data_IF_774382507055
#
_entry.id   IF_774382507055
#
_cell.length_a   1.000
_cell.length_b   1.000
_cell.length_c   1.000
_cell.angle_alpha   90.00
_cell.angle_beta   90.00
_cell.angle_gamma   90.00
#
_symmetry.space_group_name_H-M   'P 1'
#
loop_
_entity.id
_entity.type
_entity.pdbx_description
1 polymer ?
#
# COMPACT_ATOMS: atom_id res chain seq x y z
N UNK A 1 -27.46 17.54 -1.68
CA UNK A 1 -27.69 16.69 -0.11
C UNK A 1 -26.65 16.24 -0.12
N UNK A 2 -26.63 15.70 1.28
CA UNK A 2 -25.35 14.90 2.13
C UNK A 2 -24.22 16.13 2.13
N UNK A 3 -23.92 17.02 2.39
CA UNK A 3 -23.34 17.74 2.53
C UNK A 3 -22.12 18.09 1.17
N UNK A 4 -22.59 17.65 0.12
CA UNK A 4 -22.08 17.50 -1.00
C UNK A 4 -22.37 18.92 -1.42
N UNK A 5 -21.50 19.85 -2.37
CA UNK A 5 -21.06 21.47 -3.07
C UNK A 5 -20.68 20.70 -4.04
N UNK A 6 -21.23 21.81 -5.45
CA UNK A 6 -20.19 21.17 -7.19
C UNK A 6 -19.35 20.87 -6.80
N UNK A 7 -18.25 21.24 -6.20
CA UNK A 7 -17.18 20.50 -6.57
C UNK A 7 -16.77 19.24 -6.41
N UNK A 8 -17.66 18.83 -5.37
CA UNK A 8 -17.14 17.56 -4.52
C UNK A 8 -18.06 16.56 -5.49
N UNK A 9 -18.94 16.76 -6.13
CA UNK A 9 -19.93 16.47 -6.92
C UNK A 9 -18.86 15.81 -8.10
N UNK A 10 -18.26 16.96 -8.59
CA UNK A 10 -17.56 17.28 -10.05
C UNK A 10 -16.59 15.98 -9.77
N UNK A 11 -15.67 15.97 -9.13
CA UNK A 11 -14.31 14.98 -8.41
C UNK A 11 -14.90 14.18 -8.39
N UNK A 12 -15.83 13.61 -7.72
CA UNK A 12 -16.75 11.74 -7.63
C UNK A 12 -17.18 11.63 -8.58
N UNK A 13 -17.77 12.64 -9.80
CA UNK A 13 -18.17 12.26 -11.29
C UNK A 13 -17.24 11.80 -12.83
N UNK A 14 -16.18 13.14 -12.02
CA UNK A 14 -14.38 12.52 -12.82
C UNK A 14 -13.94 11.11 -12.18
N UNK A 15 -14.15 10.75 -10.91
CA UNK A 15 -13.36 9.34 -11.05
C UNK A 15 -14.52 8.33 -11.19
N UNK A 16 -15.32 8.72 -11.46
CA UNK A 16 -16.30 7.22 -11.82
C UNK A 16 -16.28 7.13 -13.34
N UNK A 17 -15.78 8.42 -14.12
CA UNK A 17 -15.85 8.68 -15.96
C UNK A 17 -14.50 8.13 -15.61
N UNK A 18 -13.14 8.27 -15.54
CA UNK A 18 -11.78 7.98 -15.29
C UNK A 18 -11.76 6.73 -15.10
N UNK A 19 -12.50 6.11 -14.19
CA UNK A 19 -12.58 4.65 -14.07
C UNK A 19 -13.02 3.28 -15.28
N UNK A 20 -14.18 4.00 -15.71
CA UNK A 20 -15.10 4.06 -16.27
C UNK A 20 -14.11 3.96 -18.14
N UNK A 21 -13.38 4.73 -18.43
CA UNK A 21 -13.12 5.22 -19.21
C UNK A 21 -11.72 4.11 -19.02
N UNK A 22 -10.48 4.20 -18.37
CA UNK A 22 -9.38 3.18 -18.22
C UNK A 22 -10.16 1.84 -18.46
N UNK A 23 -11.48 1.30 -17.62
CA UNK A 23 -11.57 -0.07 -18.07
C UNK A 23 -12.31 -0.59 -19.17
N UNK A 24 -13.18 0.43 -20.06
CA UNK A 24 -13.91 -0.22 -21.06
C UNK A 24 -12.60 0.05 -22.03
N UNK A 25 -11.20 1.26 -22.09
CA UNK A 25 -10.64 0.98 -23.18
C UNK A 25 -9.25 0.14 -22.64
N UNK A 26 -9.72 -1.05 -21.57
CA UNK A 26 -7.80 -2.01 -21.34
C UNK A 26 -8.78 -3.31 -21.58
N UNK A 27 -7.96 -4.01 -22.17
CA UNK A 27 -8.61 -5.60 -22.79
C UNK A 27 -7.92 -6.57 -22.19
N UNK A 28 -8.19 -7.54 -22.02
CA UNK A 28 -7.36 -8.80 -21.71
C UNK A 28 -8.03 -9.85 -23.53
N UNK A 29 -6.95 -9.71 -24.22
CA UNK A 29 -7.12 -10.54 -25.76
C UNK A 29 -6.67 -12.32 -25.34
N UNK A 30 -7.59 -12.96 -25.86
CA UNK A 30 -8.25 -14.34 -25.83
C UNK A 30 -8.24 -14.90 -27.15
N UNK A 31 -7.26 -15.42 -27.45
CA UNK A 31 -7.01 -15.33 -29.02
C UNK A 31 -7.46 -14.27 -29.81
N UNK A 32 -8.67 -14.29 -30.38
CA UNK A 32 -9.09 -13.57 -31.71
C UNK A 32 -9.64 -12.42 -30.74
N UNK A 33 -11.11 -12.97 -29.75
CA UNK A 33 -11.51 -12.27 -28.98
C UNK A 33 -11.32 -11.13 -28.01
N UNK A 34 -11.43 -10.05 -27.85
CA UNK A 34 -10.70 -8.95 -26.67
C UNK A 34 -12.11 -8.56 -25.53
N UNK A 35 -11.81 -9.16 -24.49
CA UNK A 35 -12.52 -8.61 -23.35
C UNK A 35 -12.26 -7.29 -22.69
N UNK A 36 -13.05 -6.62 -22.85
CA UNK A 36 -12.90 -5.39 -21.32
C UNK A 36 -12.71 -5.84 -20.10
N UNK A 37 -11.84 -4.91 -19.66
CA UNK A 37 -11.72 -4.65 -17.71
C UNK A 37 -12.63 -5.06 -17.08
N UNK A 38 -13.98 -3.85 -17.76
CA UNK A 38 -14.95 -3.42 -17.32
C UNK A 38 -16.18 -4.60 -17.41
N UNK A 39 -16.04 -6.08 -17.89
CA UNK A 39 -16.77 -6.92 -18.09
C UNK A 39 -16.35 -8.06 -16.88
N UNK A 40 -15.36 -7.61 -16.09
CA UNK A 40 -14.86 -8.76 -14.87
C UNK A 40 -14.52 -7.70 -13.68
N UNK A 41 -14.50 -6.48 -14.18
CA UNK A 41 -14.42 -5.37 -12.37
C UNK A 41 -15.47 -5.35 -11.91
N UNK A 42 -15.96 -5.94 -10.83
CA UNK A 42 -16.58 -5.96 -9.30
C UNK A 42 -17.03 -4.52 -8.80
N UNK A 43 -17.37 -3.58 -9.07
CA UNK A 43 -17.65 -2.62 -8.05
C UNK A 43 -18.97 -2.03 -8.56
N UNK A 44 -19.91 -1.34 -7.47
CA UNK A 44 -21.12 -0.66 -7.09
C UNK A 44 -21.64 -0.13 -8.15
N UNK A 45 -20.83 0.52 -9.15
CA UNK A 45 -21.24 1.97 -10.01
C UNK A 45 -20.22 1.01 -11.04
N UNK A 46 -19.69 -0.08 -11.96
CA UNK A 46 -19.59 -0.22 -13.37
C UNK A 46 -20.18 -1.59 -13.23
N UNK A 47 -20.34 -2.48 -12.35
CA UNK A 47 -21.36 -3.38 -12.56
C UNK A 47 -22.59 -3.59 -11.33
N UNK A 48 -23.08 -2.61 -11.26
CA UNK A 48 -24.23 -2.67 -10.24
C UNK A 48 -25.15 -4.23 -9.99
N UNK A 49 -25.50 -4.64 -11.00
CA UNK A 49 -26.49 -6.06 -10.64
C UNK A 49 -25.83 -6.67 -10.50
N UNK A 50 -24.21 -7.16 -10.61
CA UNK A 50 -23.19 -8.43 -9.62
C UNK A 50 -23.35 -8.06 -8.77
N UNK A 51 -22.62 -6.34 -8.05
CA UNK A 51 -22.51 -6.10 -6.62
C UNK A 51 -23.53 -6.74 -5.98
N UNK A 52 -24.84 -5.71 -6.39
CA UNK A 52 -26.42 -6.24 -5.72
C UNK A 52 -26.32 -7.31 -5.33
N UNK A 53 -26.53 -8.21 -6.16
CA UNK A 53 -26.68 -9.75 -6.38
C UNK A 53 -25.69 -10.42 -5.33
N UNK A 54 -24.56 -10.09 -5.56
CA UNK A 54 -23.70 -10.44 -4.14
C UNK A 54 -23.67 -9.90 -2.52
N UNK A 55 -24.34 -8.74 -2.46
CA UNK A 55 -24.26 -7.92 -1.30
C UNK A 55 -25.79 -8.92 -0.73
N UNK A 56 -26.83 -9.00 -1.68
CA UNK A 56 -28.18 -9.73 -1.37
C UNK A 56 -27.82 -11.16 -0.65
N UNK A 57 -27.23 -11.64 -2.27
CA UNK A 57 -26.47 -13.26 -1.40
C UNK A 57 -25.80 -13.25 -0.09
N UNK A 58 -24.89 -12.04 0.12
CA UNK A 58 -24.40 -12.23 1.89
C UNK A 58 -24.94 -11.89 2.49
N UNK A 59 -26.04 -11.04 2.77
CA UNK A 59 -27.25 -10.87 3.61
C UNK A 59 -28.65 -11.76 4.03
N UNK A 60 -28.84 -12.41 2.65
CA UNK A 60 -29.73 -13.64 2.81
C UNK A 60 -28.94 -15.01 3.35
N UNK A 61 -27.68 -14.79 3.27
CA UNK A 61 -26.86 -16.09 3.72
C UNK A 61 -26.51 -16.04 5.77
N UNK A 62 -26.27 -14.91 5.94
CA UNK A 62 -25.95 -14.68 7.14
C UNK A 62 -27.84 -14.69 8.01
N UNK A 63 -28.44 -14.32 7.14
CA UNK A 63 -29.97 -14.33 7.68
C UNK A 63 -29.95 -15.97 7.79
N UNK A 64 -30.21 -16.54 6.98
CA UNK A 64 -30.53 -17.98 6.77
C UNK A 64 -29.73 -18.98 8.07
N UNK A 65 -28.69 -18.33 7.81
CA UNK A 65 -27.25 -18.91 9.10
C UNK A 65 -27.73 -18.72 10.61
N UNK A 66 -28.08 -17.53 10.19
CA UNK A 66 -28.73 -17.32 11.79
C UNK A 66 -30.46 -17.68 12.23
N UNK A 67 -31.25 -18.32 11.57
CA UNK A 67 -32.17 -18.20 11.59
C UNK A 67 -31.99 -20.46 11.73
N UNK A 68 -31.60 -20.80 11.37
CA UNK A 68 -31.15 -22.25 11.41
C UNK A 68 -30.50 -22.53 12.72
N UNK A 69 -30.23 -21.49 13.42
CA UNK A 69 -29.55 -21.83 14.69
C UNK A 69 -30.54 -21.25 15.50
N UNK A 70 -32.02 -20.96 15.46
CA UNK A 70 -32.71 -20.05 16.30
C UNK A 70 -32.36 -18.86 17.14
N UNK A 71 -31.54 -18.25 16.14
CA UNK A 71 -30.85 -16.75 16.44
C UNK A 71 -31.67 -15.56 16.52
N UNK A 72 -31.82 -14.70 17.53
CA UNK A 72 -32.71 -13.56 17.17
C UNK A 72 -31.96 -12.05 16.72
N UNK A 73 -32.77 -11.82 16.14
CA UNK A 73 -32.50 -9.97 15.55
C UNK A 73 -32.55 -8.99 17.11
N UNK A 74 -31.59 -8.32 16.90
CA UNK A 74 -31.67 -7.12 17.41
C UNK A 74 -31.06 -5.98 16.67
N UNK A 75 -31.52 -4.96 16.59
CA UNK A 75 -31.61 -4.15 15.17
C UNK A 75 -30.64 -2.69 16.39
N UNK A 76 -29.70 -1.69 16.00
CA UNK A 76 -29.07 -0.98 16.58
C UNK A 76 -29.25 0.24 15.69
N UNK A 77 -29.00 1.39 15.96
CA UNK A 77 -28.48 2.15 15.30
C UNK A 77 -27.45 3.12 16.03
N UNK A 78 -26.54 3.22 15.66
CA UNK A 78 -25.37 4.47 15.99
C UNK A 78 -25.22 5.52 15.49
N UNK A 79 -25.13 6.48 16.30
CA UNK A 79 -25.34 7.83 15.45
C UNK A 79 -24.05 8.65 16.09
N UNK A 80 -23.34 9.61 15.16
CA UNK A 80 -22.39 10.46 15.59
C UNK A 80 -22.42 11.38 16.54
N UNK A 81 -21.55 11.88 17.60
CA UNK A 81 -22.20 12.88 18.63
C UNK A 81 -22.63 14.26 17.79
N UNK A 82 -23.17 15.27 18.81
CA UNK A 82 -23.87 16.60 17.47
C UNK A 82 -22.15 17.48 17.43
N UNK A 83 -21.02 17.02 17.29
CA UNK A 83 -20.07 17.84 17.12
C UNK A 83 -19.52 17.40 16.44
N UNK A 84 -19.69 16.14 15.36
CA UNK A 84 -20.10 15.86 13.96
C UNK A 84 -21.50 15.81 12.81
N UNK A 85 -22.47 16.51 13.52
CA UNK A 85 -23.64 17.02 12.90
C UNK A 85 -23.62 18.48 12.93
N UNK A 86 -23.58 18.96 11.20
CA UNK A 86 -23.36 20.13 10.41
C UNK A 86 -25.08 20.77 10.90
N UNK A 87 -25.99 20.25 10.87
CA UNK A 87 -27.88 20.55 11.13
C UNK A 87 -27.88 19.96 12.63
N UNK A 88 -28.38 20.14 13.38
CA UNK A 88 -29.63 20.34 14.03
C UNK A 88 -31.03 20.44 13.97
N UNK A 89 -31.97 19.72 14.50
CA UNK A 89 -33.41 19.70 14.45
C UNK A 89 -33.63 20.56 15.40
N UNK A 90 -34.43 21.25 15.69
CA UNK A 90 -35.07 21.89 16.94
C UNK A 90 -36.65 21.01 17.08
N UNK A 91 -37.34 21.64 18.35
CA UNK A 91 -38.29 21.18 18.90
C UNK A 91 -39.03 22.19 17.74
N UNK A 92 -40.21 21.33 17.12
CA UNK A 92 -41.24 22.56 15.81
C UNK A 92 -40.66 21.93 14.52
N UNK A 93 -39.15 20.93 14.45
CA UNK A 93 -39.11 20.60 13.36
C UNK A 93 -38.15 21.61 12.39
N UNK A 94 -37.88 22.27 12.75
CA UNK A 94 -36.83 23.36 12.26
C UNK A 94 -35.58 23.09 12.01
N UNK A 95 -34.97 23.48 10.82
CA UNK A 95 -32.93 23.15 11.15
C UNK A 95 -32.73 23.77 11.44
N UNK A 96 -31.70 24.01 12.06
CA UNK A 96 -30.81 25.07 12.06
C UNK A 96 -29.44 24.73 12.24
N UNK A 97 -28.39 25.38 11.82
CA UNK A 97 -26.73 25.10 11.78
C UNK A 97 -26.32 25.13 13.42
N UNK A 98 -25.41 24.37 13.63
CA UNK A 98 -24.89 23.50 14.91
C UNK A 98 -23.82 24.05 15.59
N UNK A 99 -24.33 25.22 16.55
CA UNK A 99 -22.74 26.04 17.18
C UNK A 99 -21.80 24.76 17.66
N UNK A 100 -21.68 23.63 17.98
CA UNK A 100 -20.95 22.71 18.13
C UNK A 100 -20.19 22.13 17.15
N UNK A 101 -20.78 22.33 16.03
CA UNK A 101 -19.99 21.42 14.51
C UNK A 101 -18.79 21.76 14.45
N UNK A 102 -17.50 20.71 14.55
CA UNK A 102 -16.40 20.75 14.54
C UNK A 102 -16.20 20.25 12.88
N UNK A 103 -15.32 21.71 12.01
CA UNK A 103 -14.95 21.13 10.12
C UNK A 103 -14.45 20.20 10.21
N UNK A 104 -13.70 19.97 11.17
CA UNK A 104 -12.08 18.22 11.27
C UNK A 104 -13.28 16.81 11.23
N UNK A 105 -14.31 16.84 11.64
CA UNK A 105 -14.81 15.84 11.51
C UNK A 105 -15.81 15.74 10.29
N UNK A 106 -14.87 15.24 9.54
CA UNK A 106 -15.27 14.71 7.95
C UNK A 106 -15.95 13.50 8.09
N UNK A 107 -16.65 13.15 6.93
CA UNK A 107 -17.51 11.86 7.09
C UNK A 107 -16.48 10.44 7.04
N UNK A 108 -15.51 10.81 6.52
CA UNK A 108 -14.56 9.90 6.80
C UNK A 108 -13.81 9.22 8.06
N UNK A 109 -13.90 10.36 9.07
CA UNK A 109 -13.39 10.30 10.57
C UNK A 109 -14.70 9.96 11.20
N UNK A 110 -15.79 10.45 10.93
CA UNK A 110 -17.18 10.01 11.39
C UNK A 110 -17.12 8.24 11.18
N UNK A 111 -17.39 7.95 9.80
CA UNK A 111 -16.90 6.36 9.95
C UNK A 111 -16.04 5.56 10.43
N UNK A 112 -14.88 6.08 10.51
CA UNK A 112 -13.40 5.58 11.45
C UNK A 112 -14.09 5.88 13.17
N UNK A 113 -14.70 6.96 13.52
CA UNK A 113 -15.22 6.79 14.78
C UNK A 113 -16.66 5.58 15.21
N UNK A 114 -17.32 5.98 14.40
CA UNK A 114 -18.51 4.64 14.54
C UNK A 114 -18.14 3.30 13.93
N UNK A 115 -16.88 2.85 13.57
CA UNK A 115 -15.99 2.06 13.46
C UNK A 115 -15.76 1.46 15.08
N UNK A 116 -14.29 2.22 15.66
CA UNK A 116 -14.18 2.44 17.08
C UNK A 116 -14.89 2.28 18.02
N UNK A 117 -16.61 2.72 18.04
CA UNK A 117 -17.55 2.81 18.74
C UNK A 117 -18.27 1.15 18.95
N UNK A 118 -18.66 0.80 17.50
CA UNK A 118 -19.07 -0.74 17.41
C UNK A 118 -18.22 -1.88 17.73
N UNK A 119 -16.85 -1.40 17.90
CA UNK A 119 -15.69 -2.18 18.02
C UNK A 119 -15.94 -2.14 19.78
N UNK A 120 -16.24 -1.28 20.64
CA UNK A 120 -16.78 -1.42 21.85
C UNK A 120 -17.38 -2.60 22.14
N UNK A 121 -18.41 -2.85 21.36
CA UNK A 121 -19.42 -3.87 21.87
C UNK A 121 -18.77 -4.97 21.43
N UNK A 122 -17.99 -5.39 20.43
CA UNK A 122 -17.75 -6.55 19.79
C UNK A 122 -16.46 -7.06 21.18
N UNK A 123 -15.80 -5.93 21.43
CA UNK A 123 -15.05 -6.62 22.03
C UNK A 123 -15.61 -6.32 23.74
N UNK A 124 -16.38 -6.33 23.72
CA UNK A 124 -17.14 -6.36 25.48
C UNK A 124 -16.89 -7.89 26.29
N UNK A 125 -16.70 -8.00 27.06
CA UNK A 125 -16.67 -9.23 27.42
C UNK A 125 -18.04 -10.14 27.22
N UNK A 126 -19.06 -9.72 27.77
CA UNK A 126 -20.17 -10.02 27.61
C UNK A 126 -20.74 -10.74 25.81
N UNK A 127 -20.11 -9.56 25.00
CA UNK A 127 -20.77 -10.58 23.48
C UNK A 127 -19.45 -10.53 23.46
N UNK A 128 -18.43 -10.91 23.78
CA UNK A 128 -16.82 -11.77 23.60
C UNK A 128 -17.44 -13.20 23.75
N UNK A 129 -17.89 -13.41 25.09
CA UNK A 129 -18.11 -15.01 25.66
C UNK A 129 -19.62 -15.74 24.92
N UNK A 130 -19.95 -14.98 24.05
CA UNK A 130 -21.25 -15.89 23.02
C UNK A 130 -20.72 -16.60 22.27
N UNK A 131 -20.90 -17.66 21.82
CA UNK A 131 -19.98 -18.81 20.91
C UNK A 131 -20.16 -17.93 19.63
N UNK A 132 -18.83 -17.83 18.45
CA UNK A 132 -18.52 -17.15 17.40
C UNK A 132 -19.23 -17.90 16.68
N UNK A 133 -20.09 -18.87 16.93
CA UNK A 133 -21.32 -20.25 15.76
C UNK A 133 -22.68 -19.66 16.27
N UNK A 134 -22.82 -18.69 17.41
CA UNK A 134 -24.29 -18.21 17.60
C UNK A 134 -24.08 -16.97 17.86
N UNK A 135 -23.28 -16.01 16.99
CA UNK A 135 -23.55 -14.62 16.52
C UNK A 135 -23.05 -14.37 15.72
N UNK A 136 -23.61 -13.35 15.08
CA UNK A 136 -23.44 -12.85 13.47
C UNK A 136 -24.00 -11.46 13.53
N UNK A 137 -23.56 -10.83 12.54
CA UNK A 137 -23.78 -9.03 12.68
C UNK A 137 -23.67 -8.66 11.51
N UNK A 138 -24.56 -8.05 10.50
CA UNK A 138 -23.81 -7.01 9.65
C UNK A 138 -24.23 -5.47 10.08
N UNK A 139 -23.31 -4.65 9.11
CA UNK A 139 -23.64 -3.30 9.76
C UNK A 139 -24.16 -2.29 7.93
N UNK A 140 -24.65 -1.31 7.89
CA UNK A 140 -24.85 -0.86 6.69
C UNK A 140 -24.78 1.17 7.59
N UNK A 141 -23.74 1.56 6.81
CA UNK A 141 -23.68 2.86 6.72
C UNK A 141 -24.20 4.11 5.81
N UNK A 142 -25.10 4.82 6.61
CA UNK A 142 -25.96 5.56 5.97
C UNK A 142 -25.66 6.66 6.03
N UNK A 143 -25.69 7.94 5.12
CA UNK A 143 -25.46 9.53 5.41
C UNK A 143 -27.10 10.04 5.37
N UNK A 144 -26.91 11.19 6.83
CA UNK A 144 -27.93 11.68 7.47
C UNK A 144 -27.90 12.71 5.98
N UNK A 145 -28.85 13.47 5.62
CA UNK A 145 -29.10 14.54 4.88
C UNK A 145 -27.74 15.59 4.99
N UNK A 146 -27.61 15.98 6.75
CA UNK A 146 -26.14 16.65 6.07
C UNK A 146 -24.98 16.37 6.04
N UNK A 147 -24.41 14.74 5.45
CA UNK A 147 -23.49 14.31 5.60
C UNK A 147 -22.96 13.57 6.28
N UNK A 148 -23.36 13.55 7.73
CA UNK A 148 -22.69 12.85 8.67
C UNK A 148 -23.56 11.09 8.49
N UNK A 149 -22.31 10.29 8.40
CA UNK A 149 -22.60 8.73 8.61
C UNK A 149 -23.19 8.22 10.07
N UNK A 150 -23.94 7.44 9.75
CA UNK A 150 -25.05 6.60 10.66
C UNK A 150 -24.67 5.37 10.37
N UNK A 151 -24.63 4.44 11.83
CA UNK A 151 -24.69 2.82 11.27
C UNK A 151 -25.92 2.21 11.77
N UNK A 152 -26.59 1.59 10.97
CA UNK A 152 -27.69 0.45 11.17
C UNK A 152 -27.13 -0.86 11.32
N UNK A 153 -27.02 -1.31 11.95
CA UNK A 153 -26.46 -2.72 12.39
C UNK A 153 -27.60 -3.65 13.11
N UNK A 154 -27.35 -5.19 12.54
CA UNK A 154 -28.27 -6.29 13.24
C UNK A 154 -27.87 -7.14 13.87
N UNK A 155 -27.77 -7.78 15.35
CA UNK A 155 -27.01 -8.26 15.96
C UNK A 155 -27.99 -9.71 15.69
N UNK A 156 -27.42 -10.80 16.00
CA UNK A 156 -28.20 -11.89 15.67
C UNK A 156 -27.31 -12.60 17.24
N UNK A 157 -28.26 -12.87 18.02
CA UNK A 157 -27.78 -13.86 18.97
C UNK A 157 -28.64 -14.36 19.77
N UNK A 158 -28.60 -15.68 20.82
CA UNK A 158 -29.44 -16.14 21.40
C UNK A 158 -30.02 -15.35 22.07
N UNK A 159 -31.55 -16.05 22.31
CA UNK A 159 -32.45 -15.00 22.54
C UNK A 159 -32.55 -15.02 24.19
N UNK A 160 -31.88 -15.93 24.63
CA UNK A 160 -31.62 -15.86 26.45
C UNK A 160 -29.98 -14.58 26.68
N UNK A 161 -29.93 -14.29 25.86
CA UNK A 161 -28.63 -13.03 25.68
C UNK A 161 -29.34 -11.93 25.39
N UNK A 162 -30.48 -11.46 24.99
CA UNK A 162 -31.37 -10.25 24.47
C UNK A 162 -31.34 -9.60 25.35
N UNK A 163 -31.51 -9.44 26.97
CA UNK A 163 -32.01 -8.67 27.97
C UNK A 163 -30.75 -7.96 28.36
N UNK A 164 -29.47 -8.77 28.54
CA UNK A 164 -28.03 -8.73 28.78
C UNK A 164 -27.49 -7.79 27.88
N UNK A 165 -27.66 -7.98 26.45
CA UNK A 165 -27.46 -7.30 25.51
C UNK A 165 -27.85 -5.85 25.11
N UNK A 166 -29.22 -5.95 25.11
CA UNK A 166 -29.74 -4.48 25.45
C UNK A 166 -29.33 -3.74 26.21
N UNK A 167 -29.45 -3.99 27.68
CA UNK A 167 -28.57 -3.69 28.79
C UNK A 167 -27.37 -2.96 28.78
N UNK A 168 -26.27 -3.54 27.81
CA UNK A 168 -25.12 -3.58 27.46
C UNK A 168 -24.85 -2.11 26.31
N UNK A 169 -25.43 -2.51 25.62
CA UNK A 169 -25.80 -1.50 24.66
C UNK A 169 -26.34 0.05 25.15
N UNK A 170 -26.99 -0.12 25.51
CA UNK A 170 -27.92 0.81 25.67
C UNK A 170 -26.90 2.08 27.14
N UNK A 171 -26.00 1.35 28.21
CA UNK A 171 -24.87 1.63 28.18
C UNK A 171 -23.70 2.18 27.89
N UNK A 172 -23.32 1.49 27.01
CA UNK A 172 -22.51 2.29 25.57
C UNK A 172 -22.88 3.44 25.00
N UNK A 173 -24.36 3.16 24.74
CA UNK A 173 -24.78 4.21 23.52
C UNK A 173 -25.85 4.68 24.25
N UNK A 174 -26.11 5.49 25.44
CA UNK A 174 -27.44 6.27 25.61
C UNK A 174 -27.82 7.23 24.68
N UNK A 175 -29.39 7.03 24.61
CA UNK A 175 -30.02 7.75 23.61
C UNK A 175 -29.31 9.64 23.85
N UNK A 176 -29.18 10.42 22.73
CA UNK A 176 -29.52 9.84 21.23
C UNK A 176 -28.93 9.44 20.57
N UNK A 177 -27.44 8.95 21.20
CA UNK A 177 -26.34 7.81 20.45
C UNK A 177 -26.63 6.85 19.75
N UNK A 178 -27.37 6.20 20.50
CA UNK A 178 -27.45 4.81 20.24
C UNK A 178 -29.80 4.86 20.26
N UNK A 179 -30.21 3.97 19.09
CA UNK A 179 -31.32 3.63 19.00
C UNK A 179 -31.36 1.69 18.89
N UNK A 180 -32.08 0.92 20.22
CA UNK A 180 -32.00 -0.07 20.34
C UNK A 180 -33.69 -0.75 19.69
N UNK A 181 -34.12 -1.83 19.14
CA UNK A 181 -35.36 -1.93 18.81
C UNK A 181 -35.00 -3.37 18.95
N UNK A 182 -35.79 -4.58 19.67
CA UNK A 182 -35.59 -5.74 19.71
C UNK A 182 -36.68 -6.34 19.09
N UNK A 183 -37.86 -6.26 18.93
CA UNK A 183 -39.26 -6.57 18.29
C UNK A 183 -39.49 -6.49 16.65
N UNK A 184 -38.56 -6.72 15.75
CA UNK A 184 -38.78 -6.34 14.49
C UNK A 184 -39.58 -7.82 13.72
N UNK A 185 -40.66 -7.57 13.26
CA UNK A 185 -41.59 -8.42 12.95
C UNK A 185 -41.16 -9.13 11.77
N UNK A 186 -40.32 -8.39 10.85
CA UNK A 186 -39.45 -9.23 9.82
C UNK A 186 -38.42 -8.41 9.88
N UNK A 187 -37.41 -9.69 10.13
CA UNK A 187 -35.97 -8.74 10.25
C UNK A 187 -35.27 -8.59 8.75
N UNK A 188 -35.64 -9.31 7.85
CA UNK A 188 -35.03 -9.51 6.95
C UNK A 188 -35.76 -8.43 6.15
N UNK A 189 -37.28 -8.05 5.95
CA UNK A 189 -37.79 -6.37 5.39
C UNK A 189 -37.01 -5.73 5.77
N UNK A 190 -37.01 -5.63 7.32
CA UNK A 190 -36.08 -4.23 7.91
C UNK A 190 -34.54 -4.02 7.35
N UNK A 191 -34.36 -5.20 7.31
CA UNK A 191 -32.66 -5.16 6.86
C UNK A 191 -32.73 -5.00 5.42
N UNK A 192 -33.09 -5.32 4.45
CA UNK A 192 -32.96 -4.80 3.41
C UNK A 192 -33.82 -4.22 2.63
N UNK A 193 -34.37 -2.70 3.66
CA UNK A 193 -35.02 -1.78 3.71
C UNK A 193 -33.44 -0.96 3.57
N UNK A 194 -32.70 -1.15 4.44
CA UNK A 194 -31.39 -0.16 4.46
C UNK A 194 -30.37 -0.35 3.70
N UNK A 195 -30.07 -1.85 3.16
CA UNK A 195 -29.39 -2.17 2.34
C UNK A 195 -29.67 -1.80 0.97
N UNK A 196 -31.13 -1.54 0.36
CA UNK A 196 -31.72 -1.47 -1.11
C UNK A 196 -31.22 -0.04 -0.76
N UNK A 197 -31.84 0.88 0.43
CA UNK A 197 -31.86 2.08 0.57
C UNK A 197 -30.52 2.83 0.16
N UNK A 198 -29.59 2.47 0.13
CA UNK A 198 -28.01 2.44 -0.14
C UNK A 198 -27.72 1.63 -1.56
N UNK A 199 -28.37 1.29 -2.13
CA UNK A 199 -28.32 1.05 -3.18
C UNK A 199 -29.55 1.49 -4.59
N UNK A 200 -29.89 1.96 -4.04
CA UNK A 200 -31.71 2.79 -4.37
C UNK A 200 -31.06 3.63 -6.08
N UNK A 201 -30.28 3.92 -6.20
CA UNK A 201 -29.67 5.18 -7.30
C UNK A 201 -28.69 4.22 -7.90
N UNK A 202 -28.19 3.22 -7.37
CA UNK A 202 -27.80 1.93 -8.83
C UNK A 202 -28.93 1.10 -9.37
N UNK A 203 -30.09 1.07 -9.03
CA UNK A 203 -30.90 0.20 -9.78
C UNK A 203 -31.68 0.91 -11.25
N UNK A 204 -31.07 2.14 -11.33
CA UNK A 204 -32.07 3.35 -12.28
C UNK A 204 -30.84 3.80 -13.57
N UNK A 205 -30.12 3.27 -14.04
CA UNK A 205 -29.36 3.27 -15.07
C UNK A 205 -28.06 4.18 -15.04
N UNK A 206 -26.97 4.03 -15.99
CA UNK A 206 -25.70 4.33 -15.77
C UNK A 206 -25.88 6.23 -15.76
N UNK A 207 -26.75 6.61 -16.29
CA UNK A 207 -26.70 8.14 -16.85
C UNK A 207 -26.99 8.86 -15.49
N UNK A 208 -27.83 8.45 -14.35
CA UNK A 208 -27.98 9.58 -13.34
C UNK A 208 -27.81 8.64 -12.10
N UNK A 209 -26.33 8.87 -11.80
CA UNK A 209 -25.92 8.98 -10.43
C UNK A 209 -26.35 9.70 -9.02
N UNK A 210 -27.02 9.52 -8.21
CA UNK A 210 -27.18 9.92 -7.29
C UNK A 210 -26.23 10.77 -6.34
N UNK A 211 -26.94 11.91 -5.88
CA UNK A 211 -25.61 12.40 -4.41
C UNK A 211 -25.16 11.85 -3.63
N UNK A 212 -26.21 10.22 -2.96
CA UNK A 212 -26.10 9.07 -2.32
C UNK A 212 -24.67 8.13 -2.64
N UNK A 213 -24.38 8.07 -4.05
CA UNK A 213 -23.36 7.10 -4.99
C UNK A 213 -22.49 8.29 -5.19
N UNK A 214 -22.72 9.42 -5.07
CA UNK A 214 -21.10 10.02 -4.47
C UNK A 214 -20.62 10.41 -3.52
N UNK A 215 -21.88 10.71 -2.59
CA UNK A 215 -20.91 11.07 -1.30
C UNK A 215 -20.49 9.24 -1.05
N UNK A 216 -20.65 8.36 -1.12
CA UNK A 216 -19.88 6.85 -1.18
C UNK A 216 -18.69 7.45 -2.21
N UNK A 217 -18.74 7.38 -2.66
CA UNK A 217 -17.50 7.77 -3.91
C UNK A 217 -16.63 8.72 -3.39
N UNK A 218 -17.13 9.79 -3.16
CA UNK A 218 -16.27 11.09 -3.09
C UNK A 218 -15.54 10.18 -1.51
N UNK A 219 -15.73 10.24 -0.51
CA UNK A 219 -15.66 9.74 0.53
C UNK A 219 -14.65 8.49 1.29
N UNK A 220 -15.17 7.80 0.41
CA UNK A 220 -14.42 6.25 0.43
C UNK A 220 -14.58 5.50 1.43
N UNK A 221 -16.25 5.68 1.49
CA UNK A 221 -16.63 4.88 2.67
C UNK A 221 -17.72 3.49 2.00
N UNK A 222 -17.21 2.28 2.58
CA UNK A 222 -18.07 1.56 2.83
C UNK A 222 -19.37 0.75 3.07
N UNK A 223 -20.31 0.73 2.26
CA UNK A 223 -21.51 0.73 2.09
C UNK A 223 -22.13 -0.37 3.34
N UNK A 224 -21.67 -1.36 3.39
CA UNK A 224 -21.91 -2.61 4.15
C UNK A 224 -20.57 -3.58 4.15
N UNK A 225 -20.66 -3.96 5.65
CA UNK A 225 -20.02 -5.07 6.38
C UNK A 225 -20.76 -5.90 7.14
N UNK A 226 -19.96 -7.16 7.13
CA UNK A 226 -20.50 -8.72 7.65
C UNK A 226 -19.52 -9.08 8.76
N UNK A 227 -20.23 -9.84 9.73
CA UNK A 227 -19.16 -10.39 10.17
C UNK A 227 -18.41 -11.77 9.78
N UNK A 228 -17.31 -12.34 10.68
CA UNK A 228 -16.89 -13.38 9.50
C UNK A 228 -17.40 -15.01 9.65
N UNK A 229 -18.63 -14.96 10.18
CA UNK A 229 -18.96 -15.90 10.39
C UNK A 229 -19.62 -16.88 9.16
N UNK A 230 -19.69 -16.35 7.93
CA UNK A 230 -19.41 -16.75 6.73
C UNK A 230 -18.09 -17.05 6.15
N UNK A 231 -18.17 -18.41 5.23
CA UNK A 231 -16.80 -18.28 4.39
C UNK A 231 -16.41 -17.07 3.42
N UNK A 232 -15.40 -16.82 3.18
CA UNK A 232 -14.82 -15.56 2.68
C UNK A 232 -15.57 -15.80 1.08
N UNK A 233 -16.00 -14.62 0.41
CA UNK A 233 -16.35 -14.15 -0.88
C UNK A 233 -15.13 -14.66 -1.87
N UNK A 234 -14.13 -14.46 -1.54
CA UNK A 234 -12.88 -15.11 -2.28
C UNK A 234 -13.31 -16.57 -2.83
N UNK A 235 -12.86 -17.24 -1.64
CA UNK A 235 -13.73 -19.10 -2.31
C UNK A 235 -14.88 -18.97 -2.70
N UNK A 236 -16.29 -18.45 -2.20
CA UNK A 236 -17.27 -18.32 -2.80
C UNK A 236 -17.04 -18.30 -4.29
N UNK A 237 -16.58 -16.96 -4.77
CA UNK A 237 -15.91 -16.64 -6.10
C UNK A 237 -15.50 -17.46 -7.25
N UNK A 238 -14.50 -18.31 -6.86
CA UNK A 238 -13.22 -19.17 -7.99
C UNK A 238 -14.53 -20.40 -7.59
N UNK A 239 -15.16 -20.90 -7.00
CA UNK A 239 -15.78 -21.88 -7.46
C UNK A 239 -17.27 -21.48 -8.25
N UNK A 240 -17.74 -20.45 -8.76
CA UNK A 240 -18.66 -20.31 -9.86
C UNK A 240 -20.37 -20.39 -9.41
N UNK A 241 -20.32 -20.34 -8.34
CA UNK A 241 -21.90 -20.76 -7.50
C UNK A 241 -22.06 -22.41 -7.82
N UNK A 242 -20.95 -23.16 -8.09
CA UNK A 242 -21.56 -24.18 -7.68
C UNK A 242 -22.25 -24.99 -6.25
N UNK A 243 -21.69 -23.85 -5.26
CA UNK A 243 -22.72 -24.54 -4.30
C UNK A 243 -22.60 -22.91 -3.85
N UNK A 244 -23.72 -22.93 -2.50
CA UNK A 244 -24.23 -21.71 -2.17
C UNK A 244 -23.28 -21.55 -0.84
N UNK A 245 -23.55 -20.07 -0.72
CA UNK A 245 -22.69 -19.10 0.34
C UNK A 245 -22.82 -20.38 1.79
N UNK A 246 -23.98 -20.67 2.35
CA UNK A 246 -24.25 -21.12 3.23
C UNK A 246 -23.50 -23.00 3.49
N UNK A 247 -24.03 -23.14 2.18
CA UNK A 247 -23.33 -24.99 2.13
C UNK A 247 -21.22 -24.92 2.52
N UNK A 248 -20.70 -23.81 1.34
CA UNK A 248 -19.99 -23.68 1.83
C UNK A 248 -18.89 -23.47 3.40
N UNK A 249 -19.80 -22.65 3.74
CA UNK A 249 -19.97 -22.04 5.30
C UNK A 249 -20.19 -23.38 6.51
N UNK A 250 -21.21 -23.92 5.96
CA UNK A 250 -20.99 -25.53 6.78
C UNK A 250 -20.49 -26.64 6.26
N UNK A 251 -19.45 -26.52 5.28
CA UNK A 251 -18.41 -27.64 4.72
C UNK A 251 -17.16 -26.90 5.16
N UNK A 252 -16.73 -26.31 5.29
CA UNK A 252 -16.18 -25.36 6.20
C UNK A 252 -15.78 -25.37 7.82
N UNK A 253 -16.74 -25.33 8.20
CA UNK A 253 -16.97 -25.27 9.92
C UNK A 253 -16.64 -26.79 9.77
N UNK A 254 -17.51 -27.88 9.39
CA UNK A 254 -17.29 -29.12 9.74
C UNK A 254 -15.82 -29.75 9.04
N UNK A 255 -15.21 -29.11 8.69
CA UNK A 255 -14.00 -29.32 8.06
C UNK A 255 -13.86 -30.23 6.97
N UNK A 256 -14.48 -30.31 6.12
CA UNK A 256 -14.72 -31.04 4.81
C UNK A 256 -14.90 -30.07 3.55
N UNK A 257 -14.48 -28.88 3.93
CA UNK A 257 -13.57 -27.79 3.33
C UNK A 257 -12.52 -27.48 3.30
N UNK A 258 -11.19 -27.59 2.41
CA UNK A 258 -9.80 -27.31 2.47
C UNK A 258 -9.83 -25.93 1.52
N UNK A 259 -9.21 -25.29 2.11
CA UNK A 259 -8.83 -23.68 1.42
C UNK A 259 -7.36 -23.46 0.93
N UNK A 260 -6.46 -23.58 0.27
CA UNK A 260 -5.45 -23.11 0.48
C UNK A 260 -5.27 -21.96 -0.11
N UNK A 261 -4.39 -20.83 0.41
CA UNK A 261 -4.17 -19.39 0.09
C UNK A 261 -2.74 -18.98 -0.16
N UNK A 262 -2.43 -18.24 -0.58
CA UNK A 262 -1.13 -17.97 -0.84
C UNK A 262 -0.71 -16.90 0.41
N UNK A 263 0.68 -17.02 1.26
CA UNK A 263 1.09 -16.99 2.25
C UNK A 263 1.13 -14.99 2.53
N UNK A 264 1.65 -14.54 1.54
CA UNK A 264 1.74 -12.72 1.71
C UNK A 264 0.55 -12.35 0.98
N UNK A 265 -0.47 -12.89 -0.25
CA UNK A 265 -1.59 -12.03 -0.65
C UNK A 265 -2.94 -12.62 -0.32
N UNK A 266 -2.95 -13.75 0.41
CA UNK A 266 -4.23 -14.47 0.67
C UNK A 266 -5.14 -15.17 -0.72
N UNK A 267 -4.25 -14.83 -1.05
CA UNK A 267 -5.34 -14.93 -2.67
C UNK A 267 -5.31 -16.44 -2.66
N UNK A 268 -6.49 -16.98 -2.92
CA UNK A 268 -6.95 -18.68 -2.88
C UNK A 268 -6.47 -19.16 -4.16
N UNK A 269 -5.25 -20.29 -3.90
CA UNK A 269 -4.41 -21.17 -4.63
C UNK A 269 -5.75 -22.26 -5.10
N UNK A 270 -5.99 -23.08 -4.07
CA UNK A 270 -6.89 -24.02 -4.28
C UNK A 270 -8.00 -24.53 -3.01
N UNK A 271 -8.63 -25.40 -3.83
CA UNK A 271 -9.81 -25.21 -3.10
C UNK A 271 -10.02 -27.03 -2.70
N UNK A 272 -10.24 -27.79 -1.68
CA UNK A 272 -10.59 -29.24 -2.05
C UNK A 272 -11.61 -29.46 -1.14
N UNK A 273 -12.82 -30.41 -1.17
CA UNK A 273 -13.70 -31.16 -0.55
C UNK A 273 -13.50 -32.18 -0.09
N UNK A 274 -14.50 -33.02 0.59
CA UNK A 274 -14.26 -34.45 1.43
C UNK A 274 -13.62 -35.36 -0.05
N UNK A 275 -14.16 -35.27 -1.37
CA UNK A 275 -13.98 -35.94 -2.40
C UNK A 275 -12.80 -36.00 -3.10
N UNK A 276 -12.10 -34.43 -2.77
CA UNK A 276 -10.85 -34.50 -3.69
C UNK A 276 -10.67 -32.82 -4.03
N UNK A 277 -10.16 -32.39 -5.34
CA UNK A 277 -10.08 -30.85 -5.42
C UNK A 277 -10.70 -30.72 -6.45
N UNK A 278 -11.47 -29.62 -6.09
CA UNK A 278 -12.31 -28.91 -6.29
C UNK A 278 -12.24 -27.70 -7.39
N UNK A 279 -10.92 -26.88 -7.21
CA UNK A 279 -10.59 -25.94 -8.11
C UNK A 279 -8.87 -25.76 -7.59
N UNK A 280 -8.70 -25.02 -8.83
CA UNK A 280 -6.83 -24.77 -8.65
C UNK A 280 -6.87 -23.72 -9.52
N UNK A 281 -6.18 -22.78 -8.93
CA UNK A 281 -5.46 -21.36 -9.90
C UNK A 281 -4.51 -22.06 -10.35
N UNK A 282 -4.81 -21.17 -12.46
CA UNK A 282 -4.14 -21.69 -12.98
C UNK A 282 -3.48 -20.98 -13.34
N UNK A 283 -1.92 -21.79 -13.06
CA UNK A 283 -0.95 -20.54 -13.02
C UNK A 283 -1.02 -20.01 -14.31
N UNK A 284 -0.47 -18.95 -15.07
CA UNK A 284 -0.37 -18.34 -16.28
C UNK A 284 0.78 -18.82 -16.93
N UNK A 285 0.56 -20.27 -17.86
CA UNK A 285 1.99 -20.41 -18.39
C UNK A 285 2.34 -19.23 -19.27
N UNK A 286 2.74 -18.55 -18.47
CA UNK A 286 4.23 -16.91 -18.99
C UNK A 286 4.64 -17.32 -19.83
N UNK A 287 4.28 -17.38 -21.53
CA UNK A 287 5.46 -17.68 -22.52
C UNK A 287 5.76 -16.08 -22.47
N UNK A 288 7.06 -16.50 -21.97
CA UNK A 288 8.07 -15.22 -21.65
C UNK A 288 8.19 -14.62 -23.24
N UNK A 289 7.64 -14.91 -24.79
CA UNK A 289 8.19 -14.80 -25.69
C UNK A 289 7.43 -13.17 -25.83
N UNK A 290 5.99 -12.89 -25.17
CA UNK A 290 4.82 -12.27 -25.34
C UNK A 290 4.84 -10.99 -24.80
N UNK A 291 5.44 -10.84 -23.69
CA UNK A 291 5.28 -9.77 -22.64
C UNK A 291 6.96 -8.54 -22.32
N UNK A 292 6.86 -8.14 -23.52
CA UNK A 292 7.64 -7.08 -23.76
C UNK A 292 7.28 -5.68 -24.01
N UNK A 293 5.99 -5.37 -22.88
CA UNK A 293 5.23 -4.41 -23.05
C UNK A 293 5.56 -3.54 -22.12
N UNK A 294 6.79 -2.29 -22.39
CA UNK A 294 6.88 -1.68 -21.22
C UNK A 294 6.05 -1.12 -20.83
N UNK A 295 5.53 -1.51 -19.42
CA UNK A 295 4.46 -0.31 -19.35
C UNK A 295 4.80 1.01 -19.93
N UNK A 296 3.62 1.79 -20.09
CA UNK A 296 4.09 2.97 -20.67
C UNK A 296 4.00 4.13 -19.27
N UNK A 297 5.31 4.11 -18.58
CA UNK A 297 5.80 5.28 -17.40
C UNK A 297 6.49 6.42 -18.25
N UNK A 298 5.49 7.48 -17.99
CA UNK A 298 5.87 9.00 -18.41
C UNK A 298 6.65 9.00 -17.42
N UNK A 299 7.70 8.86 -17.78
CA UNK A 299 8.64 9.49 -16.57
C UNK A 299 9.18 11.02 -16.75
N UNK A 300 8.30 11.57 -15.58
CA UNK A 300 8.07 13.05 -15.50
C UNK A 300 9.57 13.10 -15.42
N UNK A 301 10.53 13.25 -15.91
CA UNK A 301 11.85 14.35 -15.79
C UNK A 301 11.81 15.58 -15.71
N UNK A 302 11.29 16.33 -14.93
CA UNK A 302 11.23 17.51 -14.58
C UNK A 302 13.25 18.24 -14.61
N UNK A 303 13.39 18.15 -15.34
CA UNK A 303 14.65 18.64 -15.58
C UNK A 303 15.22 19.62 -14.80
N UNK A 304 16.02 19.45 -13.90
CA UNK A 304 16.36 21.06 -12.64
C UNK A 304 16.79 22.19 -13.64
N UNK A 305 16.03 23.26 -13.04
CA UNK A 305 15.79 24.62 -13.68
C UNK A 305 17.42 25.02 -13.66
N UNK A 306 18.31 24.96 -15.17
CA UNK A 306 19.49 25.38 -14.81
C UNK A 306 19.95 27.03 -14.57
N UNK A 307 20.48 27.26 -13.14
CA UNK A 307 20.39 28.75 -13.16
C UNK A 307 21.53 29.49 -13.46
N UNK A 308 21.93 30.45 -14.59
CA UNK A 308 23.21 30.91 -14.99
C UNK A 308 23.40 31.81 -14.31
N UNK A 309 24.41 32.54 -13.48
CA UNK A 309 24.67 33.31 -12.80
C UNK A 309 25.21 34.64 -13.80
N UNK A 310 24.85 36.00 -14.22
CA UNK A 310 25.66 36.76 -15.14
C UNK A 310 26.58 37.82 -13.96
N UNK A 311 27.62 38.40 -14.21
CA UNK A 311 27.83 39.81 -14.05
C UNK A 311 27.28 40.53 -14.57
N UNK A 312 27.45 41.62 -14.55
CA UNK A 312 26.46 43.36 -14.80
C UNK A 312 27.28 43.64 -16.07
N UNK A 313 28.43 42.98 -16.61
CA UNK A 313 28.97 43.38 -18.21
C UNK A 313 28.41 42.07 -18.46
N UNK A 314 27.64 40.97 -18.54
CA UNK A 314 27.10 40.04 -19.43
C UNK A 314 28.29 38.44 -19.46
N UNK A 315 29.22 38.92 -18.49
CA UNK A 315 29.68 36.95 -18.39
C UNK A 315 29.61 36.69 -17.46
N UNK A 316 29.33 35.19 -17.96
CA UNK A 316 28.93 34.05 -16.88
C UNK A 316 29.99 34.19 -15.99
N UNK A 317 29.13 33.62 -14.67
CA UNK A 317 29.92 34.07 -13.39
C UNK A 317 29.94 32.09 -12.86
N UNK A 318 30.69 31.16 -13.42
CA UNK A 318 30.73 29.46 -12.78
C UNK A 318 30.74 30.12 -11.53
N UNK A 319 29.67 29.27 -10.54
CA UNK A 319 29.44 29.08 -9.40
C UNK A 319 30.60 27.96 -8.37
N UNK A 320 31.55 28.98 -7.47
CA UNK A 320 32.40 28.08 -6.90
C UNK A 320 32.98 26.77 -7.54
N UNK A 321 33.98 26.73 -7.73
CA UNK A 321 34.93 25.28 -7.67
C UNK A 321 34.82 24.50 -6.53
N UNK A 322 34.37 23.61 -6.84
CA UNK A 322 34.39 22.51 -5.97
C UNK A 322 35.88 21.98 -5.30
N UNK A 323 35.10 22.04 -3.81
CA UNK A 323 37.13 22.02 -2.92
C UNK A 323 37.21 21.07 -3.73
N UNK A 324 38.87 20.82 -3.62
CA UNK A 324 39.71 19.83 -4.38
C UNK A 324 39.17 18.59 -3.49
N UNK A 325 39.51 18.28 -2.33
CA UNK A 325 38.99 17.17 -1.72
C UNK A 325 37.85 15.94 -2.09
N UNK A 326 36.31 17.03 -2.56
CA UNK A 326 35.47 16.08 -3.68
C UNK A 326 35.46 16.11 -4.56
N UNK A 327 36.43 16.12 -5.69
CA UNK A 327 36.66 16.04 -6.86
C UNK A 327 36.74 14.41 -7.09
N UNK A 328 36.34 13.78 -8.12
CA UNK A 328 36.77 12.79 -8.62
C UNK A 328 38.17 12.82 -9.19
N UNK A 329 38.71 11.19 -8.84
CA UNK A 329 40.05 11.30 -8.90
C UNK A 329 40.10 11.05 -10.81
N UNK A 330 39.44 11.51 -11.80
CA UNK A 330 39.71 11.39 -12.88
C UNK A 330 39.77 13.02 -13.20
N UNK A 331 38.94 13.62 -12.71
CA UNK A 331 39.14 15.16 -13.11
C UNK A 331 39.87 15.79 -12.02
N UNK A 332 40.20 15.02 -10.63
CA UNK A 332 41.42 15.54 -10.48
C UNK A 332 42.69 15.74 -11.25
N UNK A 333 43.24 14.54 -11.65
CA UNK A 333 44.00 13.89 -12.49
C UNK A 333 43.99 14.90 -13.78
N UNK A 334 42.98 15.41 -14.30
CA UNK A 334 43.11 16.02 -15.51
C UNK A 334 43.46 17.31 -15.20
N UNK A 335 42.63 18.08 -13.59
CA UNK A 335 43.11 19.18 -13.62
C UNK A 335 44.50 19.42 -13.03
N UNK A 336 44.84 18.34 -12.16
CA UNK A 336 46.39 18.33 -11.71
C UNK A 336 47.37 18.49 -12.85
N UNK A 337 47.33 17.88 -14.07
CA UNK A 337 48.02 18.04 -15.31
C UNK A 337 48.11 19.28 -16.12
N UNK A 338 46.88 19.94 -15.83
CA UNK A 338 46.43 21.34 -16.11
C UNK A 338 47.13 22.37 -15.63
N UNK A 339 47.38 22.06 -14.67
CA UNK A 339 48.58 23.24 -13.64
C UNK A 339 50.04 23.28 -13.94
N UNK A 340 50.17 24.79 -14.45
CA UNK A 340 51.17 24.85 -14.56
C UNK A 340 52.26 25.14 -13.46
N UNK A 341 53.21 24.70 -12.49
CA UNK A 341 54.01 25.05 -11.53
C UNK A 341 54.58 27.16 -11.42
N UNK A 342 55.21 26.87 -12.63
CA UNK A 342 55.69 28.59 -13.07
C UNK A 342 54.88 29.72 -12.76
N UNK A 343 53.45 29.23 -13.18
CA UNK A 343 52.46 30.14 -13.72
C UNK A 343 51.23 30.31 -12.66
N UNK A 344 50.71 29.22 -11.51
CA UNK A 344 50.29 28.96 -10.77
C UNK A 344 50.47 29.36 -9.15
N UNK A 345 49.66 29.37 -8.25
CA UNK A 345 50.15 29.72 -6.89
C UNK A 345 50.32 28.47 -7.12
N UNK A 346 51.65 28.43 -6.48
CA UNK A 346 52.13 27.03 -6.11
C UNK A 346 51.84 26.27 -4.67
N UNK A 347 50.97 27.12 -3.60
CA UNK A 347 50.75 26.65 -2.73
C UNK A 347 49.32 25.83 -2.94
N UNK A 348 48.77 26.49 -4.18
CA UNK A 348 47.55 25.65 -4.18
C UNK A 348 47.56 24.25 -5.52
N UNK A 349 48.67 24.61 -5.67
CA UNK A 349 49.69 23.01 -6.85
C UNK A 349 49.68 22.19 -5.84
N UNK A 350 50.34 22.44 -4.46
CA UNK A 350 51.09 21.66 -3.39
C UNK A 350 49.87 20.80 -2.88
N UNK A 351 48.92 21.62 -2.51
CA UNK A 351 47.30 21.40 -1.89
C UNK A 351 46.70 20.23 -3.37
N UNK A 352 47.05 20.45 -4.52
CA UNK A 352 46.07 19.22 -5.15
C UNK A 352 47.53 18.42 -5.48
N UNK A 353 48.89 18.13 -5.67
CA UNK A 353 49.47 17.53 -5.90
C UNK A 353 49.44 16.70 -4.54
N UNK A 354 49.60 16.93 -3.48
CA UNK A 354 49.23 15.97 -1.76
C UNK A 354 47.88 15.44 -2.06
N UNK A 355 47.37 15.83 -2.54
CA UNK A 355 45.41 15.26 -2.57
C UNK A 355 45.81 14.24 -3.45
N UNK A 356 46.87 14.39 -4.59
CA UNK A 356 46.84 13.24 -5.50
C UNK A 356 47.48 12.08 -4.91
N UNK A 357 48.72 12.53 -4.18
CA UNK A 357 49.81 11.52 -3.80
C UNK A 357 48.86 10.95 -2.41
N UNK A 358 47.99 11.31 -1.48
CA UNK A 358 47.51 10.83 -0.65
C UNK A 358 46.63 9.81 -1.03
N UNK A 359 45.67 10.08 -2.42
CA UNK A 359 44.87 8.76 -2.84
C UNK A 359 45.10 8.19 -3.55
N UNK A 360 47.22 8.12 -3.61
CA UNK A 360 47.59 7.07 -5.02
C UNK A 360 48.23 6.96 -5.92
N UNK A 361 47.63 8.55 -6.53
CA UNK A 361 47.53 8.90 -7.64
C UNK A 361 48.91 9.17 -8.99
N UNK A 362 49.84 9.40 -7.86
CA UNK A 362 51.68 9.83 -8.16
C UNK A 362 52.28 9.14 -7.52
N UNK A 363 53.28 9.06 -7.31
CA UNK A 363 54.19 8.61 -6.56
C UNK A 363 54.99 9.74 -6.51
N UNK A 364 55.37 10.13 -5.10
CA UNK A 364 56.09 11.75 -4.32
C UNK A 364 55.70 11.42 -2.99
N UNK A 365 56.30 12.32 -1.97
CA UNK A 365 56.29 12.82 -0.62
C UNK A 365 55.51 13.87 -0.59
N UNK A 366 54.81 14.06 0.15
CA UNK A 366 54.00 14.85 1.03
C UNK A 366 54.26 15.99 0.86
N UNK A 367 54.10 17.64 0.65
CA UNK A 367 54.72 18.79 1.00
C UNK A 367 54.09 19.26 1.69
N UNK A 368 54.72 20.13 2.47
CA UNK A 368 53.81 21.19 3.45
C UNK A 368 53.65 21.99 2.75
N UNK A 369 51.96 22.44 3.07
CA UNK A 369 51.22 23.40 2.40
C UNK A 369 51.79 24.98 2.75
N UNK A 370 52.83 24.81 3.53
CA UNK A 370 52.73 26.46 4.37
C UNK A 370 54.27 26.59 4.42
N UNK A 371 55.03 26.63 2.41
CA UNK A 371 56.12 27.10 2.89
C UNK A 371 56.23 28.42 2.29
N UNK A 372 56.14 29.37 2.73
CA UNK A 372 56.26 30.86 2.52
C UNK A 372 57.20 31.52 4.12
N UNK A 373 58.66 31.28 3.67
CA UNK A 373 59.39 31.43 4.59
C UNK A 373 60.87 30.91 4.58
N UNK A 374 61.24 29.69 3.59
CA UNK A 374 62.67 28.89 3.90
C UNK A 374 63.16 28.76 2.71
N UNK A 375 64.16 29.04 2.24
CA UNK A 375 65.14 29.11 0.90
C UNK A 375 65.03 28.17 0.31
N UNK A 376 64.67 28.45 -1.28
CA UNK A 376 64.02 27.00 -2.14
C UNK A 376 65.33 26.26 -2.74
N UNK A 377 66.81 27.15 -2.54
CA UNK A 377 67.72 26.50 -3.60
C UNK A 377 67.86 25.02 -3.11
N UNK A 378 67.64 24.12 -2.38
CA UNK A 378 67.86 23.15 -2.19
C UNK A 378 67.40 21.78 -2.90
N UNK A 379 65.87 22.18 -2.94
CA UNK A 379 65.33 21.19 -3.43
C UNK A 379 64.93 21.42 -5.31
N UNK A 380 65.35 22.26 -5.83
CA UNK A 380 65.61 22.31 -7.39
C UNK A 380 66.32 21.71 -8.03
N UNK A 381 67.79 21.16 -6.95
CA UNK A 381 68.92 20.24 -6.97
C UNK A 381 68.03 18.97 -7.58
N UNK A 382 66.60 18.22 -6.92
CA UNK A 382 66.51 16.80 -7.07
C UNK A 382 65.59 16.75 -8.31
N UNK A 383 64.87 18.30 -8.71
CA UNK A 383 63.80 18.06 -9.94
C UNK A 383 64.86 18.24 -11.50
N UNK A 384 66.10 18.34 -11.19
CA UNK A 384 66.79 18.37 -12.51
C UNK A 384 67.00 16.74 -12.83
N UNK A 385 67.66 16.23 -11.94
CA UNK A 385 68.26 15.07 -11.77
C UNK A 385 67.23 13.99 -12.37
N UNK A 386 65.87 14.58 -11.79
CA UNK A 386 64.87 13.38 -12.28
C UNK A 386 64.70 13.46 -13.52
N UNK A 387 64.46 14.87 -13.88
CA UNK A 387 64.26 15.28 -15.64
C UNK A 387 65.56 14.67 -16.33
N UNK A 388 66.55 14.59 -16.05
CA UNK A 388 67.94 13.98 -17.10
C UNK A 388 67.67 12.85 -17.07
N UNK A 389 67.25 11.86 -15.66
CA UNK A 389 67.12 10.46 -15.53
C UNK A 389 66.17 9.87 -16.68
N UNK A 390 64.71 11.26 -16.62
CA UNK A 390 63.52 10.51 -17.76
C UNK A 390 63.91 10.67 -18.87
N UNK A 391 65.18 12.03 -19.50
CA UNK A 391 65.34 11.90 -20.84
C UNK A 391 66.07 11.08 -21.14
N UNK A 392 67.33 10.58 -20.57
CA UNK A 392 68.44 9.68 -20.58
C UNK A 392 67.60 7.87 -21.15
N UNK A 393 66.46 7.68 -20.24
CA UNK A 393 65.50 6.44 -20.85
C UNK A 393 64.50 6.35 -20.82
N UNK A 394 63.99 6.79 -22.06
CA UNK A 394 62.74 7.34 -22.47
C UNK A 394 62.15 5.80 -22.75
N UNK A 395 63.08 4.55 -22.77
CA UNK A 395 62.27 3.58 -22.79
C UNK A 395 61.61 2.32 -21.48
N UNK A 396 62.12 2.97 -20.73
CA UNK A 396 61.63 2.71 -19.59
C UNK A 396 60.50 2.95 -18.78
N UNK A 397 59.66 3.77 -19.25
CA UNK A 397 58.51 4.73 -18.93
C UNK A 397 57.10 3.55 -19.05
N UNK A 398 56.94 2.43 -20.09
CA UNK A 398 55.86 1.88 -20.23
C UNK A 398 55.65 0.87 -19.44
N UNK A 399 56.91 0.08 -19.51
CA UNK A 399 57.35 -1.52 -18.29
C UNK A 399 57.24 -0.88 -16.59
N UNK A 400 57.17 0.30 -16.56
CA UNK A 400 57.06 0.77 -14.90
C UNK A 400 55.55 0.59 -14.66
N UNK A 401 54.74 1.32 -15.96
CA UNK A 401 53.12 1.37 -15.87
C UNK A 401 52.44 0.32 -15.74
N UNK A 402 53.03 -0.97 -16.63
CA UNK A 402 52.65 -2.45 -16.37
C UNK A 402 52.27 -2.88 -15.42
N UNK A 403 53.83 -2.86 -14.16
CA UNK A 403 54.23 -3.16 -13.28
C UNK A 403 53.52 -2.54 -12.01
N UNK A 404 52.73 -1.31 -12.07
CA UNK A 404 52.26 -0.74 -10.95
C UNK A 404 50.33 -1.15 -11.54
N UNK A 405 50.18 -1.51 -12.96
CA UNK A 405 48.95 -2.06 -12.67
C UNK A 405 48.45 -3.32 -11.91
N UNK A 406 50.04 -4.28 -12.36
CA UNK A 406 50.12 -5.81 -11.79
C UNK A 406 49.88 -5.71 -9.92
N UNK A 407 50.62 -5.07 -9.24
CA UNK A 407 50.39 -4.70 -8.25
C UNK A 407 49.05 -4.17 -7.36
N UNK A 408 48.50 -3.61 -8.22
CA UNK A 408 46.74 -3.13 -8.02
C UNK A 408 45.28 -4.25 -8.35
N UNK A 409 46.11 -4.92 -8.74
CA UNK A 409 45.16 -6.33 -8.80
C UNK A 409 45.91 -7.39 -7.49
N UNK A 410 46.98 -7.47 -7.45
CA UNK A 410 47.34 -8.16 -6.10
C UNK A 410 46.39 -7.58 -4.70
N UNK A 411 46.79 -6.41 -5.02
CA UNK A 411 45.57 -5.51 -3.68
C UNK A 411 44.71 -5.57 -3.85
N UNK A 412 43.84 -5.78 -4.88
CA UNK A 412 42.49 -6.31 -4.94
C UNK A 412 41.91 -7.51 -4.38
N UNK A 413 43.07 -8.30 -4.85
CA UNK A 413 42.63 -10.08 -4.35
C UNK A 413 42.74 -10.28 -2.53
N UNK A 414 43.68 -9.86 -2.35
CA UNK A 414 44.25 -9.66 -1.20
C UNK A 414 42.88 -8.62 0.31
N UNK A 415 42.65 -7.58 -0.35
CA UNK A 415 41.22 -6.80 -0.20
C UNK A 415 39.95 -7.68 0.20
N UNK A 416 39.86 -8.68 -1.12
CA UNK A 416 38.82 -9.35 -0.91
C UNK A 416 38.88 -10.91 -0.07
N UNK A 417 40.19 -11.18 0.26
CA UNK A 417 40.03 -12.50 1.41
C UNK A 417 40.04 -11.69 3.10
N UNK A 418 39.76 -10.53 3.22
CA UNK A 418 39.56 -9.76 4.52
C UNK A 418 38.12 -9.28 4.35
N UNK A 419 37.11 -9.05 4.05
CA UNK A 419 36.01 -9.06 4.65
C UNK A 419 35.02 -10.02 4.96
N UNK A 420 35.55 -10.39 6.34
CA UNK A 420 34.51 -11.12 7.29
C UNK A 420 33.03 -10.54 7.07
N UNK A 421 32.33 -11.93 6.02
CA UNK A 421 30.91 -11.90 6.82
C UNK A 421 30.65 -12.47 8.07
N UNK A 422 29.78 -11.63 8.66
CA UNK A 422 29.15 -11.79 9.87
C UNK A 422 28.79 -13.27 9.79
N UNK A 423 29.10 -14.17 10.84
CA UNK A 423 28.96 -15.37 10.83
C UNK A 423 27.43 -15.75 11.12
N UNK A 424 26.64 -17.08 11.17
CA UNK A 424 25.95 -17.61 11.21
C UNK A 424 24.40 -17.38 10.41
N UNK A 425 24.19 -17.63 8.91
CA UNK A 425 22.80 -18.43 9.22
C UNK A 425 23.54 -19.46 8.00
N UNK A 426 22.89 -20.68 8.72
CA UNK A 426 23.13 -21.84 7.93
C UNK A 426 22.09 -22.21 7.18
N UNK A 427 22.58 -22.18 5.65
CA UNK A 427 21.37 -22.16 4.47
C UNK A 427 21.36 -23.74 4.10
N UNK A 428 20.01 -24.58 4.47
CA UNK A 428 20.46 -25.84 3.88
C UNK A 428 20.98 -25.92 2.26
N UNK A 429 21.27 -27.07 2.26
CA UNK A 429 21.67 -27.55 0.90
C UNK A 429 20.55 -27.92 -0.36
N UNK A 430 20.81 -27.60 -1.54
CA UNK A 430 19.69 -27.90 -2.40
C UNK A 430 19.30 -28.96 -2.49
N UNK A 431 18.14 -28.73 -3.27
CA UNK A 431 16.97 -29.81 -3.37
C UNK A 431 17.50 -30.67 -4.88
N UNK A 432 17.74 -32.20 -4.48
CA UNK A 432 18.04 -33.27 -4.96
C UNK A 432 18.21 -34.65 -4.05
N UNK A 433 17.42 -35.44 -3.99
CA UNK A 433 17.52 -36.17 -3.08
C UNK A 433 17.31 -36.45 -1.80
N UNK A 434 15.90 -36.92 -1.17
CA UNK A 434 15.97 -38.27 0.19
C UNK A 434 14.67 -38.26 0.70
N UNK A 435 14.26 -39.21 0.09
CA UNK A 435 12.78 -40.13 0.90
C UNK A 435 13.18 -40.37 2.00
N UNK A 436 11.84 -40.42 2.74
CA UNK A 436 11.67 -41.39 3.98
C UNK A 436 11.84 -40.30 5.51
N UNK A 437 11.13 -40.15 6.24
CA UNK A 437 11.08 -39.88 7.84
C UNK A 437 11.44 -38.39 8.05
N UNK A 438 10.76 -37.93 8.89
CA UNK A 438 9.75 -37.97 10.01
C UNK A 438 9.06 -36.70 10.12
N UNK A 439 7.66 -37.40 10.74
CA UNK A 439 6.61 -36.62 10.86
C UNK A 439 6.63 -35.23 11.95
N UNK A 440 6.36 -33.59 11.55
CA UNK A 440 5.33 -33.18 12.29
C UNK A 440 4.55 -32.01 11.99
N UNK A 441 3.37 -32.06 11.32
CA UNK A 441 2.30 -31.46 11.43
C UNK A 441 2.05 -30.00 12.39
N UNK A 442 2.80 -29.00 11.28
CA UNK A 442 2.36 -27.24 12.39
C UNK A 442 1.26 -27.02 11.40
N UNK A 443 -0.09 -27.50 12.47
CA UNK A 443 -1.45 -26.80 11.94
C UNK A 443 -1.46 -25.44 13.06
N UNK A 444 -1.46 -24.70 12.53
CA UNK A 444 -1.73 -23.19 12.54
C UNK A 444 -3.43 -23.44 13.44
N UNK A 445 -3.60 -23.49 14.38
CA UNK A 445 -4.73 -23.83 15.22
C UNK A 445 -5.69 -22.02 15.43
N UNK A 446 -6.32 -21.85 14.63
CA UNK A 446 -7.38 -20.39 14.52
C UNK A 446 -8.08 -21.02 15.63
N UNK A 447 -8.00 -20.50 16.72
CA UNK A 447 -8.33 -20.49 18.50
C UNK A 447 -9.75 -20.40 18.42
N UNK A 448 -10.54 -21.35 18.66
CA UNK A 448 -11.81 -21.62 19.04
C UNK A 448 -12.71 -20.56 20.43
#
# INVERSE_FOLDING_TARGET
MYGLDQHKRKVAKDKIRNVKFFLDNNFIKFGDTEVPYSNFFKNAFINPNRYIAEIQNRVWSIFNYATARNLVNVFCTITCPPDFHRLKKLNGGNIVRNRKYNPENTPKVASKFLSKMLAKILKDNFYSSIPREDRCYFRVTEPHHDGTPHLHISFFIPEDKVEKFVKLFTRHFPEPLGKIETKVDNPVSYLMKYVLKTLDDLRYGEDNISDLTLWYVYHGICRIYTSRTLISLDVYRVLGGRYSLNELTVMYKEKRLSVYVHPETNKVLQVFDEFGRIWVKKMPVIDFAMSKVQKPCIKQHKKPIKIEIFSKNGVLLNPIQKPIAHRKNYDLMQYYHSLNPDLSNFQHFVLVQNECIKRGLIQGDILPVNILGTDINPYLNQFAKFKDYLNANPKKVDDHFTALIALSEEKRIADNKNRRLPKHVDLLPDLETVIEHDRQSTIYDFGA
#
